data_IF_579732193418
#
_entry.id   IF_579732193418
#
_cell.length_a   1.000
_cell.length_b   1.000
_cell.length_c   1.000
_cell.angle_alpha   90.00
_cell.angle_beta   90.00
_cell.angle_gamma   90.00
#
_symmetry.space_group_name_H-M   'P 1'
#
loop_
_entity.id
_entity.type
_entity.pdbx_description
1 polymer ?
#
# COMPACT_ATOMS: atom_id res chain seq x y z
N UNK A 1 9.15 -19.47 -26.01
CA UNK A 1 8.97 -17.31 -25.92
C UNK A 1 9.28 -17.09 -24.99
N UNK A 2 9.92 -16.20 -24.73
CA UNK A 2 9.94 -15.27 -23.39
C UNK A 2 9.91 -13.70 -24.06
N UNK A 3 8.81 -13.47 -23.19
CA UNK A 3 8.07 -11.95 -22.92
C UNK A 3 8.35 -11.34 -21.62
N UNK A 4 9.74 -10.56 -21.84
CA UNK A 4 9.79 -9.63 -21.14
C UNK A 4 9.02 -8.20 -20.99
N UNK A 5 8.60 -7.42 -19.56
CA UNK A 5 7.76 -6.37 -19.40
C UNK A 5 9.17 -5.59 -18.55
N UNK A 6 8.97 -4.60 -18.77
CA UNK A 6 9.91 -3.29 -18.49
C UNK A 6 8.85 -2.78 -17.29
N UNK A 7 10.12 -2.72 -16.48
CA UNK A 7 9.12 -1.97 -15.15
C UNK A 7 8.00 -1.44 -15.61
N UNK A 8 6.72 -1.27 -14.92
CA UNK A 8 5.48 -0.61 -14.80
C UNK A 8 5.77 0.62 -13.90
N UNK A 9 5.05 1.49 -14.50
CA UNK A 9 4.75 3.14 -13.19
C UNK A 9 3.40 2.79 -12.59
N UNK A 10 3.11 3.31 -11.44
CA UNK A 10 1.83 3.77 -11.04
C UNK A 10 0.93 4.82 -11.31
N UNK A 11 0.30 4.54 -11.77
CA UNK A 11 -0.70 5.29 -12.15
C UNK A 11 -2.26 5.30 -11.02
N UNK A 12 -2.93 6.72 -10.77
CA UNK A 12 -4.10 6.48 -10.19
C UNK A 12 -4.95 6.92 -11.16
N UNK A 13 -6.27 6.21 -11.68
CA UNK A 13 -7.37 6.20 -12.37
C UNK A 13 -8.48 6.31 -11.99
N UNK A 14 -9.34 7.05 -12.29
CA UNK A 14 -10.90 6.41 -11.29
C UNK A 14 -10.62 6.39 -9.83
N UNK A 15 -9.66 6.73 -9.47
CA UNK A 15 -9.47 6.57 -7.86
C UNK A 15 -9.10 5.21 -7.56
N UNK A 16 -8.91 4.44 -8.36
CA UNK A 16 -7.79 3.32 -8.24
C UNK A 16 -6.45 3.17 -8.62
N UNK A 17 -5.81 3.03 -7.48
CA UNK A 17 -3.97 2.56 -8.02
C UNK A 17 -3.88 1.50 -8.94
N UNK A 18 -3.16 2.03 -10.40
CA UNK A 18 -3.31 0.94 -11.20
C UNK A 18 -1.18 0.69 -11.65
N UNK A 19 -0.87 -0.17 -12.26
CA UNK A 19 0.26 -0.67 -12.93
C UNK A 19 0.50 -0.39 -14.55
N UNK A 20 1.14 0.70 -15.46
CA UNK A 20 1.06 0.74 -16.60
C UNK A 20 2.13 1.06 -17.48
N UNK A 21 1.81 1.75 -18.65
CA UNK A 21 2.51 2.39 -19.64
C UNK A 21 1.93 3.67 -19.81
N UNK A 22 2.77 4.88 -19.89
CA UNK A 22 2.50 6.18 -20.32
C UNK A 22 2.94 6.44 -21.34
N UNK A 23 2.94 7.02 -22.69
CA UNK A 23 3.77 7.06 -23.96
C UNK A 23 3.93 6.26 -24.79
N UNK A 24 5.33 5.80 -24.83
CA UNK A 24 5.61 4.66 -25.67
C UNK A 24 6.15 3.73 -24.65
N UNK A 25 6.26 2.37 -25.01
CA UNK A 25 7.31 0.87 -24.26
C UNK A 25 7.28 0.24 -25.40
N UNK A 26 7.88 -0.44 -25.78
CA UNK A 26 8.98 -1.45 -26.31
C UNK A 26 9.08 -2.80 -24.88
N UNK A 27 8.13 -3.88 -25.70
CA UNK A 27 8.45 -5.07 -24.74
C UNK A 27 9.14 -6.06 -25.95
N UNK A 28 10.69 -6.60 -25.25
CA UNK A 28 11.43 -7.76 -25.06
C UNK A 28 10.81 -9.12 -25.69
N UNK A 29 10.91 -9.39 -26.74
CA UNK A 29 10.42 -10.65 -27.59
C UNK A 29 11.77 -12.20 -27.33
N UNK A 30 11.90 -12.62 -26.47
CA UNK A 30 12.61 -13.81 -27.25
C UNK A 30 12.01 -15.17 -27.25
N UNK A 31 12.50 -15.30 -28.99
CA UNK A 31 11.82 -16.40 -29.61
C UNK A 31 13.04 -17.28 -29.95
N UNK A 32 12.65 -18.48 -29.60
CA UNK A 32 13.58 -19.66 -29.51
C UNK A 32 13.42 -20.69 -30.68
N UNK A 33 13.77 -20.95 -31.69
CA UNK A 33 13.73 -21.37 -32.56
C UNK A 33 14.20 -23.06 -32.47
N UNK A 34 13.27 -24.42 -32.50
CA UNK A 34 13.69 -25.50 -32.55
C UNK A 34 14.67 -25.46 -33.95
N UNK A 35 14.50 -25.56 -34.92
CA UNK A 35 15.69 -25.78 -35.55
C UNK A 35 15.58 -24.24 -36.35
N UNK A 36 16.94 -24.12 -36.89
CA UNK A 36 17.48 -22.60 -37.33
C UNK A 36 17.77 -22.70 -38.71
N UNK A 37 16.82 -23.23 -39.48
CA UNK A 37 17.01 -23.51 -41.02
C UNK A 37 15.79 -24.00 -41.54
N UNK A 38 14.96 -23.71 -40.66
CA UNK A 38 13.62 -24.26 -41.41
C UNK A 38 13.00 -23.00 -41.22
N UNK A 39 11.90 -22.66 -41.97
CA UNK A 39 11.13 -21.08 -42.32
C UNK A 39 10.07 -21.65 -41.17
N UNK A 40 9.99 -20.64 -40.32
CA UNK A 40 9.07 -20.71 -39.43
C UNK A 40 7.78 -19.53 -39.49
N UNK A 41 6.96 -19.62 -39.05
CA UNK A 41 5.63 -18.92 -38.79
C UNK A 41 5.01 -18.36 -37.60
N UNK A 42 5.39 -17.80 -37.50
CA UNK A 42 4.69 -16.91 -35.70
C UNK A 42 3.29 -16.09 -36.67
N UNK A 43 2.16 -16.67 -36.17
CA UNK A 43 0.91 -16.19 -36.05
C UNK A 43 0.20 -16.28 -34.67
N UNK A 44 -0.26 -15.05 -34.31
CA UNK A 44 -0.39 -14.78 -32.82
C UNK A 44 -1.42 -13.64 -32.78
N UNK A 45 -2.33 -13.28 -31.89
CA UNK A 45 -3.46 -12.45 -31.69
C UNK A 45 -2.95 -11.35 -30.69
N UNK A 46 -2.16 -10.36 -30.60
CA UNK A 46 -2.20 -9.46 -29.28
C UNK A 46 -3.07 -8.65 -29.01
N UNK A 47 -3.92 -9.06 -27.39
CA UNK A 47 -4.93 -8.01 -27.22
C UNK A 47 -4.31 -6.98 -25.86
N UNK A 48 -4.39 -5.52 -26.75
CA UNK A 48 -3.77 -4.72 -25.46
C UNK A 48 -4.98 -4.06 -25.10
N UNK A 49 -4.94 -3.67 -23.98
CA UNK A 49 -5.64 -3.14 -23.02
C UNK A 49 -5.28 -1.46 -22.74
N UNK A 50 -5.76 -0.79 -23.14
CA UNK A 50 -5.65 0.69 -23.10
C UNK A 50 -6.36 1.74 -22.37
N UNK A 51 -6.36 2.44 -21.18
CA UNK A 51 -6.92 2.87 -20.71
C UNK A 51 -7.12 4.81 -20.10
N UNK A 52 -7.82 5.32 -20.72
CA UNK A 52 -8.58 6.31 -20.15
C UNK A 52 -9.40 7.08 -18.98
N UNK A 53 -9.98 7.35 -19.65
CA UNK A 53 -11.29 7.17 -18.71
C UNK A 53 -12.44 6.18 -18.60
N UNK A 54 -12.22 5.33 -19.91
CA UNK A 54 -12.75 4.38 -20.29
C UNK A 54 -11.47 3.20 -20.61
N UNK A 55 -11.64 1.69 -20.32
CA UNK A 55 -10.63 0.90 -20.81
C UNK A 55 -11.37 0.30 -21.73
N UNK A 56 -10.41 0.29 -22.96
CA UNK A 56 -11.12 -0.45 -24.31
C UNK A 56 -9.85 -1.73 -24.69
N UNK A 57 -10.32 -2.84 -24.88
CA UNK A 57 -9.72 -3.80 -25.58
C UNK A 57 -9.22 -3.74 -27.17
N UNK A 58 -8.64 -4.24 -27.61
CA UNK A 58 -8.03 -3.71 -28.72
C UNK A 58 -7.32 -4.58 -29.40
N UNK A 59 -7.60 -5.70 -30.25
CA UNK A 59 -6.78 -6.91 -31.04
C UNK A 59 -5.58 -6.24 -31.95
N UNK A 60 -4.13 -7.06 -31.94
CA UNK A 60 -3.41 -6.89 -33.41
C UNK A 60 -3.04 -7.91 -33.87
N UNK A 61 -3.65 -8.41 -34.82
CA UNK A 61 -3.08 -9.74 -35.58
C UNK A 61 -1.27 -9.66 -35.85
N UNK A 62 -0.45 -10.18 -35.01
CA UNK A 62 0.68 -10.29 -34.92
C UNK A 62 0.93 -11.73 -35.99
N UNK A 63 1.26 -11.27 -37.51
CA UNK A 63 1.90 -12.32 -38.51
C UNK A 63 3.51 -11.99 -38.69
N UNK A 64 4.21 -12.87 -38.46
CA UNK A 64 5.63 -13.00 -38.54
C UNK A 64 6.33 -14.41 -39.13
N UNK A 65 6.19 -14.58 -40.55
CA UNK A 65 6.58 -15.03 -41.20
C UNK A 65 8.69 -14.78 -41.20
N UNK A 66 9.41 -16.10 -40.73
CA UNK A 66 10.65 -15.96 -40.27
C UNK A 66 11.62 -17.20 -40.91
N UNK A 67 12.04 -16.50 -42.23
CA UNK A 67 12.99 -17.38 -43.36
C UNK A 67 14.23 -16.61 -42.78
N UNK A 68 14.97 -17.92 -42.54
CA UNK A 68 16.25 -17.22 -41.73
C UNK A 68 17.58 -17.45 -42.64
N UNK A 69 17.04 -17.79 -44.13
CA UNK A 69 18.06 -17.49 -45.07
C UNK A 69 17.99 -15.40 -45.57
N UNK A 70 16.92 -15.08 -44.89
CA UNK A 70 16.53 -13.64 -44.82
C UNK A 70 16.91 -12.85 -44.61
N UNK A 71 17.29 -13.59 -43.22
CA UNK A 71 17.82 -12.77 -41.83
C UNK A 71 18.85 -11.59 -41.52
N UNK A 72 18.74 -10.43 -41.26
CA UNK A 72 19.78 -10.04 -41.59
C UNK A 72 20.03 -9.18 -40.25
N UNK A 73 21.56 -9.16 -39.56
CA UNK A 73 21.03 -8.04 -38.61
C UNK A 73 21.30 -6.40 -38.52
N UNK A 74 20.18 -5.94 -37.67
CA UNK A 74 19.61 -5.05 -37.81
C UNK A 74 20.21 -4.08 -36.50
N UNK A 75 20.99 -3.05 -36.60
CA UNK A 75 22.01 -2.49 -35.64
C UNK A 75 20.69 -1.34 -34.74
N UNK A 76 19.82 -0.90 -35.53
CA UNK A 76 18.45 -0.08 -34.94
C UNK A 76 18.08 -0.76 -33.77
N UNK A 77 17.14 -2.09 -34.56
CA UNK A 77 16.27 -2.80 -33.64
C UNK A 77 17.05 -3.61 -32.59
N UNK A 78 18.39 -3.81 -32.75
CA UNK A 78 19.30 -4.10 -31.70
C UNK A 78 19.25 -3.10 -30.40
N UNK A 79 19.65 -2.43 -30.87
CA UNK A 79 19.49 -1.02 -29.73
C UNK A 79 18.65 -0.97 -29.40
N UNK A 80 17.30 -0.94 -29.97
CA UNK A 80 15.64 -1.03 -29.08
C UNK A 80 15.70 -1.68 -28.16
N UNK A 81 15.74 -2.94 -28.92
CA UNK A 81 15.97 -3.98 -27.67
C UNK A 81 16.49 -3.69 -26.61
N UNK A 82 17.95 -3.37 -26.78
CA UNK A 82 18.90 -3.66 -25.54
C UNK A 82 18.49 -2.48 -24.31
N UNK A 83 18.23 -1.48 -24.84
CA UNK A 83 17.62 -0.09 -24.18
C UNK A 83 16.33 -1.11 -23.60
N UNK A 84 15.17 -1.73 -24.07
CA UNK A 84 14.05 -2.01 -23.33
C UNK A 84 14.53 -3.33 -22.43
N UNK A 85 15.56 -4.12 -22.77
CA UNK A 85 15.99 -4.95 -21.92
C UNK A 85 16.60 -4.41 -20.55
N UNK A 86 17.23 -3.09 -20.95
CA UNK A 86 17.57 -2.85 -19.41
C UNK A 86 16.82 -2.50 -18.39
N UNK A 87 15.43 -1.57 -18.55
CA UNK A 87 14.39 -1.91 -17.87
C UNK A 87 13.66 -2.69 -17.29
N UNK A 88 13.90 -4.03 -17.82
CA UNK A 88 13.14 -5.51 -17.51
C UNK A 88 13.53 -5.78 -15.99
N UNK A 89 12.71 -6.02 -14.90
CA UNK A 89 12.88 -6.48 -13.49
C UNK A 89 14.05 -7.54 -13.90
N UNK A 90 15.20 -7.75 -13.04
CA UNK A 90 16.16 -8.61 -13.18
C UNK A 90 15.38 -9.92 -11.98
N UNK A 91 15.26 -10.88 -12.37
CA UNK A 91 14.61 -12.24 -11.47
C UNK A 91 15.96 -12.45 -10.54
N UNK A 92 15.42 -12.34 -9.07
CA UNK A 92 16.51 -12.62 -7.97
C UNK A 92 16.36 -14.18 -7.97
N UNK A 93 17.04 -14.74 -8.13
CA UNK A 93 17.79 -16.30 -7.70
C UNK A 93 16.95 -16.70 -6.49
N UNK A 94 16.23 -17.90 -6.22
CA UNK A 94 15.93 -18.71 -4.93
C UNK A 94 16.72 -18.25 -3.91
N UNK A 95 17.67 -18.88 -3.98
CA UNK A 95 19.05 -18.98 -2.60
C UNK A 95 19.46 -17.51 -2.31
N UNK A 96 19.15 -16.23 -3.03
CA UNK A 96 19.34 -15.07 -2.55
C UNK A 96 18.18 -14.34 -2.04
N UNK A 97 16.97 -14.88 -2.36
CA UNK A 97 15.44 -14.19 -2.45
C UNK A 97 15.12 -14.54 -1.00
N UNK A 98 15.58 -15.55 -0.51
CA UNK A 98 15.01 -15.93 0.93
C UNK A 98 15.67 -15.17 2.22
N UNK A 99 16.92 -14.80 1.63
CA UNK A 99 17.38 -13.79 2.83
C UNK A 99 17.10 -12.14 2.57
N UNK A 100 17.09 -12.07 1.42
CA UNK A 100 16.85 -10.40 0.73
C UNK A 100 15.29 -9.80 1.43
N UNK A 101 14.32 -10.92 1.09
CA UNK A 101 12.72 -10.21 1.19
C UNK A 101 11.97 -11.64 2.38
N UNK A 102 11.22 -11.19 3.12
CA UNK A 102 10.40 -11.86 3.93
C UNK A 102 8.87 -11.57 3.64
N UNK A 103 7.78 -12.17 3.26
CA UNK A 103 6.34 -12.02 3.36
C UNK A 103 6.05 -12.53 4.46
N UNK A 104 5.19 -11.51 4.96
CA UNK A 104 4.30 -12.15 6.49
C UNK A 104 3.04 -11.52 6.60
N UNK A 105 1.75 -12.52 6.53
CA UNK A 105 0.51 -12.49 6.50
C UNK A 105 -0.01 -12.11 7.84
N UNK A 106 -0.88 -11.26 7.85
CA UNK A 106 -1.72 -10.59 9.04
C UNK A 106 -3.21 -11.04 9.27
N UNK A 107 -3.77 -12.58 9.16
CA UNK A 107 -4.78 -13.03 9.00
C UNK A 107 -6.10 -12.06 9.79
N UNK A 108 -5.77 -11.56 10.86
CA UNK A 108 -6.48 -11.10 11.30
C UNK A 108 -6.98 -9.51 10.98
N UNK A 109 -5.77 -8.71 10.22
CA UNK A 109 -5.86 -7.63 9.82
C UNK A 109 -6.55 -7.60 8.14
N UNK A 110 -6.16 -8.85 7.41
CA UNK A 110 -6.36 -9.04 6.36
C UNK A 110 -4.75 -8.00 5.75
N UNK A 111 -3.71 -7.93 5.83
CA UNK A 111 -2.16 -7.36 5.82
C UNK A 111 -1.27 -8.30 5.18
N UNK A 112 -0.49 -7.61 4.40
CA UNK A 112 0.42 -8.51 4.11
C UNK A 112 1.91 -7.55 4.39
N UNK A 113 2.35 -7.99 5.05
CA UNK A 113 3.59 -7.24 5.59
C UNK A 113 5.25 -7.91 4.66
N UNK A 114 5.62 -6.75 3.91
CA UNK A 114 7.11 -7.00 2.69
C UNK A 114 8.08 -6.09 3.20
N UNK A 115 9.25 -7.35 4.02
CA UNK A 115 10.27 -6.56 4.45
C UNK A 115 11.51 -7.10 3.57
N UNK A 116 12.62 -5.56 3.30
CA UNK A 116 13.69 -5.67 2.56
C UNK A 116 14.58 -5.59 3.43
N UNK A 117 16.47 -5.92 2.97
CA UNK A 117 16.98 -4.82 3.51
C UNK A 117 17.48 -3.95 2.73
N UNK A 118 17.51 -2.64 3.43
CA UNK A 118 17.48 -1.33 2.95
C UNK A 118 18.78 -0.71 2.36
N UNK A 119 19.85 -1.82 2.30
CA UNK A 119 21.56 -1.59 1.94
C UNK A 119 21.33 -1.57 0.60
N UNK A 120 20.25 -1.57 -0.52
CA UNK A 120 20.40 -1.24 -1.90
C UNK A 120 19.11 -0.52 -2.36
N UNK A 121 18.37 -0.04 -1.34
CA UNK A 121 17.16 0.73 -1.61
C UNK A 121 17.14 2.11 -0.81
N UNK A 122 16.77 3.24 -2.03
CA UNK A 122 16.57 4.24 -1.00
C UNK A 122 15.19 4.75 -0.77
N UNK A 123 14.04 4.88 -2.03
CA UNK A 123 13.01 5.40 -1.91
C UNK A 123 12.43 3.88 -3.22
N UNK A 124 12.10 2.57 -2.10
CA UNK A 124 11.96 1.10 -3.63
C UNK A 124 10.20 2.05 -3.50
N UNK A 125 9.78 1.63 -4.63
CA UNK A 125 8.41 0.97 -5.36
C UNK A 125 8.38 -0.48 -5.15
N UNK A 126 7.12 -0.83 -4.56
CA UNK A 126 6.94 -2.26 -4.59
C UNK A 126 5.48 -2.46 -5.01
N UNK A 127 5.80 -3.63 -6.10
CA UNK A 127 4.51 -4.00 -6.92
C UNK A 127 4.81 -5.56 -6.09
N UNK A 128 3.22 -6.10 -5.80
CA UNK A 128 2.49 -7.48 -5.43
C UNK A 128 2.22 -7.98 -7.11
N UNK A 129 2.90 -9.04 -7.20
CA UNK A 129 2.09 -10.01 -8.16
C UNK A 129 2.06 -11.72 -7.70
N UNK A 130 1.12 -12.37 -7.96
CA UNK A 130 1.03 -13.74 -8.31
C UNK A 130 -0.47 -13.98 -7.66
N UNK A 131 -0.97 -13.54 -7.20
CA UNK A 131 -2.88 -13.76 -6.98
C UNK A 131 -3.67 -13.37 -7.69
N UNK A 132 -4.07 -13.87 -8.67
CA UNK A 132 -4.87 -12.67 -9.57
C UNK A 132 -6.45 -12.35 -9.04
N UNK A 133 -6.88 -13.20 -7.76
CA UNK A 133 -7.78 -12.81 -7.39
C UNK A 133 -8.08 -11.39 -6.22
N UNK A 134 -6.57 -11.26 -5.73
CA UNK A 134 -5.94 -10.58 -4.59
C UNK A 134 -5.79 -8.94 -4.80
N UNK A 135 -6.63 -8.22 -4.86
CA UNK A 135 -6.13 -6.48 -4.88
C UNK A 135 -4.74 -6.01 -3.79
N UNK A 136 -3.49 -5.88 -4.00
CA UNK A 136 -3.01 -5.10 -3.20
C UNK A 136 -2.92 -3.86 -2.96
N UNK A 137 -3.25 -2.93 -1.58
CA UNK A 137 -2.96 -1.71 -1.54
C UNK A 137 -2.16 -1.19 -0.66
N UNK A 138 -0.99 -0.45 -1.02
CA UNK A 138 -0.26 0.09 -0.39
C UNK A 138 -0.78 0.58 0.86
N UNK A 139 -0.65 0.14 2.35
CA UNK A 139 -0.96 1.14 3.70
C UNK A 139 0.27 2.23 3.73
N UNK A 140 1.71 1.55 4.07
CA UNK A 140 2.84 2.54 4.47
C UNK A 140 3.97 1.69 3.97
N UNK A 141 4.85 2.87 3.85
CA UNK A 141 6.44 1.89 3.57
C UNK A 141 7.48 2.47 4.45
N UNK A 142 7.66 2.12 5.66
CA UNK A 142 8.46 2.50 6.77
C UNK A 142 10.07 1.89 6.97
N UNK A 143 11.14 2.91 7.74
CA UNK A 143 12.13 2.40 8.00
C UNK A 143 12.02 1.71 9.30
N UNK A 144 12.48 0.58 9.52
CA UNK A 144 12.55 -0.40 10.91
C UNK A 144 13.90 -0.37 11.11
N UNK A 145 14.36 0.45 12.06
CA UNK A 145 16.02 0.61 12.69
C UNK A 145 16.62 -0.95 13.19
N UNK A 146 17.36 -1.14 12.96
CA UNK A 146 18.27 -2.54 13.36
C UNK A 146 18.30 -2.37 14.78
N UNK A 147 17.82 -3.08 15.66
CA UNK A 147 17.50 -3.03 17.53
C UNK A 147 18.99 -3.41 17.57
N UNK A 148 19.65 -4.53 17.30
CA UNK A 148 21.65 -4.79 17.16
C UNK A 148 22.83 -4.42 16.39
N UNK A 149 23.46 -4.12 17.18
CA UNK A 149 24.67 -3.50 16.35
C UNK A 149 25.21 -5.03 15.35
N UNK A 150 24.96 -4.53 14.19
CA UNK A 150 25.03 -5.27 12.97
C UNK A 150 24.07 -5.46 12.43
N UNK A 151 22.97 -5.83 12.85
CA UNK A 151 21.69 -5.58 11.60
C UNK A 151 21.40 -4.69 10.90
N UNK A 152 20.87 -4.79 9.68
CA UNK A 152 21.06 -3.93 8.36
C UNK A 152 19.61 -3.31 8.75
N UNK A 153 19.20 -2.15 8.61
CA UNK A 153 18.30 -1.25 8.64
C UNK A 153 17.21 -2.12 7.68
N UNK A 154 15.79 -2.31 8.16
CA UNK A 154 14.70 -2.82 7.12
C UNK A 154 14.08 -1.93 7.06
N UNK A 155 13.69 -2.01 5.60
CA UNK A 155 12.49 -1.27 5.09
C UNK A 155 10.96 -2.34 4.74
N UNK A 156 9.81 -1.41 5.56
CA UNK A 156 8.52 -2.42 5.86
C UNK A 156 7.64 -2.20 5.11
N UNK A 157 7.15 -2.71 4.44
CA UNK A 157 6.29 -2.00 3.81
C UNK A 157 4.91 -2.98 4.25
N UNK A 158 3.49 -2.31 4.47
CA UNK A 158 2.66 -2.91 4.80
C UNK A 158 1.38 -2.62 3.35
N UNK A 159 0.64 -3.76 2.76
CA UNK A 159 -0.55 -3.92 2.26
C UNK A 159 -1.70 -3.94 2.51
N UNK A 160 -3.14 -3.36 2.22
CA UNK A 160 -3.92 -3.92 2.78
C UNK A 160 -4.46 -4.97 1.17
N UNK A 161 -5.05 -6.26 1.66
CA UNK A 161 -5.05 -7.44 1.18
C UNK A 161 -6.94 -7.19 0.95
N UNK A 162 -7.29 -7.14 -0.27
CA UNK A 162 -8.65 -7.25 -0.30
C UNK A 162 -9.20 -8.43 -2.01
N UNK A 163 -10.24 -9.02 -2.11
CA UNK A 163 -10.79 -10.00 -3.21
C UNK A 163 -12.17 -9.63 -2.89
N UNK A 164 -12.73 -10.01 -4.24
CA UNK A 164 -13.99 -9.84 -4.58
C UNK A 164 -14.29 -11.30 -4.40
N UNK A 165 -13.86 -12.39 -4.03
CA UNK A 165 -13.99 -13.83 -3.95
C UNK A 165 -14.38 -13.70 -3.05
N UNK A 166 -13.78 -13.19 -1.69
CA UNK A 166 -13.73 -13.72 -0.05
C UNK A 166 -12.81 -12.63 0.82
N UNK A 167 -12.37 -13.69 1.90
CA UNK A 167 -10.94 -13.50 2.62
C UNK A 167 -10.26 -14.20 1.60
N UNK A 168 -8.87 -12.84 1.78
CA UNK A 168 -7.64 -13.50 1.06
C UNK A 168 -7.13 -14.79 1.71
N UNK A 169 -7.01 -15.99 0.85
CA UNK A 169 -6.05 -16.84 1.59
C UNK A 169 -4.78 -16.74 0.63
N UNK A 170 -3.41 -16.28 1.56
CA UNK A 170 -2.16 -16.20 1.22
C UNK A 170 -1.05 -16.86 1.75
N UNK A 171 -1.71 -17.47 3.07
CA UNK A 171 -0.70 -18.49 3.63
C UNK A 171 0.05 -19.32 2.44
N UNK A 172 0.86 -20.15 3.00
CA UNK A 172 1.88 -20.82 1.86
C UNK A 172 2.00 -20.58 0.65
N UNK A 173 1.13 -19.57 -0.27
CA UNK A 173 1.83 -19.01 -1.03
C UNK A 173 2.73 -18.54 -1.60
N UNK A 174 3.24 -18.67 -2.77
CA UNK A 174 4.60 -17.97 -3.41
C UNK A 174 3.57 -16.80 -4.00
N UNK A 175 4.68 -15.26 -3.66
CA UNK A 175 4.23 -14.19 -4.35
C UNK A 175 5.41 -13.60 -4.62
N UNK A 176 5.41 -12.83 -6.37
CA UNK A 176 6.46 -12.46 -6.53
C UNK A 176 6.29 -10.45 -6.78
N UNK A 177 6.99 -10.77 -5.58
CA UNK A 177 7.41 -8.89 -5.40
C UNK A 177 8.45 -7.90 -5.91
N UNK A 178 8.26 -6.85 -7.30
CA UNK A 178 9.01 -6.18 -7.90
C UNK A 178 8.98 -5.14 -7.19
N UNK A 179 10.30 -5.04 -6.77
CA UNK A 179 11.20 -3.75 -6.37
C UNK A 179 11.88 -2.92 -7.16
N UNK A 180 11.51 -1.32 -7.23
CA UNK A 180 11.84 -0.69 -8.16
C UNK A 180 12.21 0.50 -7.62
N UNK A 181 13.72 1.06 -7.88
CA UNK A 181 14.49 2.40 -7.31
C UNK A 181 14.56 3.22 -8.69
N UNK A 182 14.87 4.26 -8.76
CA UNK A 182 15.92 5.33 -9.89
C UNK A 182 17.03 4.34 -10.49
N UNK A 183 17.59 3.15 -9.72
CA UNK A 183 18.57 2.68 -10.30
C UNK A 183 18.40 1.33 -10.81
N UNK A 184 17.65 0.98 -10.28
CA UNK A 184 17.45 -0.87 -10.35
C UNK A 184 15.85 -1.28 -10.39
N UNK A 185 15.37 -2.41 -11.10
CA UNK A 185 14.77 -3.31 -10.62
C UNK A 185 14.66 -4.45 -10.90
N UNK A 186 14.38 -5.39 -9.19
CA UNK A 186 14.60 -6.44 -9.01
C UNK A 186 12.94 -7.32 -8.80
N UNK A 187 13.14 -8.36 -9.31
CA UNK A 187 11.54 -9.06 -8.95
C UNK A 187 12.11 -10.72 -7.95
N UNK A 188 11.64 -10.33 -7.09
CA UNK A 188 12.02 -11.40 -5.91
C UNK A 188 10.72 -12.42 -5.90
N UNK A 189 10.78 -13.83 -5.58
CA UNK A 189 9.71 -14.96 -5.31
C UNK A 189 9.91 -15.27 -4.15
N UNK A 190 8.89 -15.22 -3.21
CA UNK A 190 9.20 -15.58 -1.91
C UNK A 190 7.52 -16.35 -1.57
N UNK A 191 7.40 -16.69 -0.03
CA UNK A 191 6.48 -17.84 -0.17
C UNK A 191 5.97 -16.79 1.24
N UNK A 192 4.58 -16.79 1.26
CA UNK A 192 3.84 -16.04 3.00
C UNK A 192 4.28 -16.81 3.83
N UNK A 193 4.77 -16.16 5.11
CA UNK A 193 4.17 -16.84 6.03
C UNK A 193 3.42 -16.04 7.10
N UNK A 194 2.89 -16.89 8.12
CA UNK A 194 2.38 -16.22 9.46
C UNK A 194 3.39 -14.88 9.92
N UNK A 195 2.66 -14.02 10.28
CA UNK A 195 3.14 -12.75 11.05
C UNK A 195 2.21 -12.21 11.92
N UNK A 196 2.45 -10.68 12.72
CA UNK A 196 1.54 -10.33 13.27
C UNK A 196 2.32 -9.20 13.37
N UNK A 197 1.17 -7.96 12.72
CA UNK A 197 1.40 -6.60 12.11
C UNK A 197 1.49 -5.62 13.15
N UNK A 198 2.28 -5.60 14.66
CA UNK A 198 1.98 -4.63 15.13
C UNK A 198 2.19 -2.91 14.75
N UNK A 199 1.09 -2.57 14.68
CA UNK A 199 1.26 -0.94 14.18
C UNK A 199 2.16 -0.08 15.40
N UNK A 200 3.34 0.65 14.99
CA UNK A 200 4.48 1.27 15.52
C UNK A 200 3.34 2.49 15.97
N UNK A 201 2.72 2.42 17.30
CA UNK A 201 2.11 3.47 17.85
C UNK A 201 2.97 4.65 17.56
N UNK A 202 1.63 5.77 17.17
CA UNK A 202 2.76 7.41 17.54
C UNK A 202 2.34 7.32 18.72
N UNK A 203 3.65 8.01 19.25
CA UNK A 203 4.32 8.08 20.75
C UNK A 203 3.11 8.44 21.15
N UNK A 204 2.58 7.93 22.78
CA UNK A 204 1.52 8.58 23.84
C UNK A 204 1.33 10.09 23.73
N UNK A 205 3.11 10.08 23.70
CA UNK A 205 2.85 11.74 23.90
C UNK A 205 2.06 12.59 22.78
N UNK A 206 2.63 12.25 21.48
CA UNK A 206 1.68 13.01 20.54
C UNK A 206 0.17 13.19 20.20
N UNK A 207 0.01 11.70 20.84
CA UNK A 207 -1.27 11.64 21.18
C UNK A 207 -1.96 12.48 22.37
N UNK A 208 -1.53 12.66 23.55
CA UNK A 208 -1.87 13.92 24.65
C UNK A 208 -1.35 15.06 24.07
N UNK A 209 -0.48 15.63 23.12
CA UNK A 209 -0.04 16.95 22.76
C UNK A 209 -1.23 17.40 21.83
N UNK A 210 -2.15 16.35 20.92
CA UNK A 210 -2.92 16.61 19.99
C UNK A 210 -4.18 17.09 20.59
N UNK A 211 -4.48 16.24 21.83
CA UNK A 211 -5.62 16.39 22.79
C UNK A 211 -5.95 17.14 23.84
N UNK A 212 -4.73 17.99 23.92
CA UNK A 212 -4.30 18.74 25.31
C UNK A 212 -5.14 20.33 23.79
N UNK A 213 -4.03 20.07 22.28
CA UNK A 213 -4.34 21.58 21.91
C UNK A 213 -5.80 21.31 20.86
N UNK A 214 -6.19 20.24 21.08
CA UNK A 214 -8.19 20.18 20.21
C UNK A 214 -8.61 20.66 21.69
N UNK A 215 -8.64 20.22 22.94
CA UNK A 215 -9.17 20.53 23.85
C UNK A 215 -9.06 22.51 24.47
N UNK A 216 -7.59 22.94 23.92
CA UNK A 216 -7.56 24.42 23.79
C UNK A 216 -8.54 25.12 22.74
N UNK A 217 -8.04 24.55 21.18
CA UNK A 217 -9.01 25.14 20.32
C UNK A 217 -10.56 25.03 21.00
N UNK A 218 -11.26 23.99 21.29
CA UNK A 218 -12.67 23.40 21.40
C UNK A 218 -12.37 25.38 22.70
N UNK A 219 -12.07 25.32 23.72
CA UNK A 219 -12.19 26.52 24.67
C UNK A 219 -12.25 27.82 24.11
N UNK A 220 -11.61 28.05 22.61
CA UNK A 220 -11.55 29.50 22.09
C UNK A 220 -12.18 29.44 21.09
N UNK A 221 -13.15 28.70 20.79
CA UNK A 221 -14.48 28.99 19.61
C UNK A 221 -15.12 29.86 20.60
N UNK A 222 -15.88 30.78 19.99
CA UNK A 222 -16.70 32.08 20.48
C UNK A 222 -18.04 31.73 20.71
N UNK A 223 -18.74 30.25 20.48
CA UNK A 223 -19.53 30.41 20.45
C UNK A 223 -19.59 29.61 22.37
N UNK A 224 -18.27 29.29 23.13
CA UNK A 224 -18.89 28.73 24.29
C UNK A 224 -18.52 29.34 25.69
N UNK A 225 -17.85 30.58 25.03
CA UNK A 225 -17.89 32.11 25.91
C UNK A 225 -19.03 32.35 27.02
N UNK A 226 -20.27 31.93 26.71
CA UNK A 226 -21.14 32.51 27.62
C UNK A 226 -21.13 31.79 28.50
N UNK A 227 -20.90 30.32 28.61
CA UNK A 227 -21.54 29.54 30.05
C UNK A 227 -20.54 29.58 30.89
N UNK A 228 -18.64 29.74 30.63
CA UNK A 228 -18.03 30.38 31.47
C UNK A 228 -18.48 31.59 32.56
N UNK A 229 -18.99 32.67 31.91
CA UNK A 229 -19.44 33.96 32.20
C UNK A 229 -20.21 33.77 33.59
N UNK A 230 -21.15 32.64 33.08
CA UNK A 230 -22.22 31.98 34.25
C UNK A 230 -21.25 31.64 35.65
N UNK A 231 -20.13 30.65 35.32
CA UNK A 231 -19.50 29.97 36.45
C UNK A 231 -18.75 30.97 37.53
N UNK A 232 -18.43 31.89 36.38
CA UNK A 232 -17.36 33.08 37.02
C UNK A 232 -18.39 33.95 38.08
N UNK A 233 -19.80 34.10 37.77
CA UNK A 233 -20.05 34.85 38.36
C UNK A 233 -20.68 34.35 39.95
N UNK A 234 -20.65 32.86 40.09
CA UNK A 234 -21.25 32.38 41.03
C UNK A 234 -20.08 32.16 41.83
N UNK A 235 -18.85 32.25 41.64
CA UNK A 235 -17.65 31.85 42.82
C UNK A 235 -17.12 33.40 42.87
N UNK A 236 -17.61 34.37 42.28
CA UNK A 236 -17.23 35.27 42.67
C UNK A 236 -18.06 36.02 43.72
N UNK A 237 -19.11 35.58 44.29
CA UNK A 237 -20.26 36.03 45.40
C UNK A 237 -20.03 35.32 46.31
N UNK A 238 -19.27 34.34 46.45
CA UNK A 238 -19.23 33.33 47.82
C UNK A 238 -18.10 33.34 48.77
N UNK A 239 -17.52 33.85 49.36
CA UNK A 239 -16.16 34.24 50.00
C UNK A 239 -15.85 32.87 50.85
N UNK A 240 -16.28 31.45 51.54
CA UNK A 240 -15.69 30.71 52.05
C UNK A 240 -16.19 29.40 51.32
N UNK A 241 -15.98 29.01 49.91
CA UNK A 241 -16.17 27.92 49.39
C UNK A 241 -14.42 27.01 49.42
N UNK A 242 -14.67 26.05 50.48
CA UNK A 242 -13.13 25.32 50.60
C UNK A 242 -13.15 25.09 49.25
N UNK A 243 -11.68 24.77 48.83
CA UNK A 243 -10.53 24.38 47.95
C UNK A 243 -11.09 23.40 47.66
N UNK A 244 -11.53 21.96 48.18
CA UNK A 244 -12.16 21.12 47.97
C UNK A 244 -13.27 20.96 47.02
N UNK A 245 -14.62 21.80 47.58
CA UNK A 245 -15.72 21.13 46.78
C UNK A 245 -15.72 21.68 45.54
N UNK A 246 -14.82 23.01 44.88
CA UNK A 246 -14.28 23.35 44.06
C UNK A 246 -13.78 22.25 43.21
N UNK A 247 -12.77 22.02 43.78
CA UNK A 247 -12.31 20.70 42.89
C UNK A 247 -13.45 19.17 42.50
N UNK A 248 -13.93 19.00 44.05
CA UNK A 248 -15.56 18.09 43.32
C UNK A 248 -16.17 18.50 42.37
N UNK A 249 -16.54 19.95 41.93
CA UNK A 249 -17.52 19.93 41.40
C UNK A 249 -17.15 20.54 39.24
N UNK A 250 -15.89 20.71 39.68
CA UNK A 250 -14.96 19.79 38.20
C UNK A 250 -15.13 19.03 37.45
N UNK A 251 -14.48 17.94 38.52
CA UNK A 251 -14.69 16.52 38.69
C UNK A 251 -15.87 15.77 38.06
N UNK A 252 -17.11 16.44 38.79
CA UNK A 252 -17.78 16.04 38.50
C UNK A 252 -18.93 16.01 36.95
N UNK A 253 -18.72 17.42 36.85
CA UNK A 253 -18.39 18.07 35.91
C UNK A 253 -17.54 17.61 34.18
N UNK A 254 -16.77 16.94 34.69
CA UNK A 254 -15.59 15.82 33.91
C UNK A 254 -16.09 14.81 33.52
N UNK A 255 -16.48 14.27 34.76
CA UNK A 255 -17.10 12.83 34.68
C UNK A 255 -18.62 13.00 33.87
N UNK A 256 -19.47 14.04 33.95
CA UNK A 256 -20.68 13.85 33.30
C UNK A 256 -20.19 13.76 32.09
N UNK A 257 -19.76 14.72 31.18
CA UNK A 257 -19.05 14.81 29.93
C UNK A 257 -18.30 13.14 29.31
N UNK A 258 -17.68 12.37 29.98
CA UNK A 258 -16.54 11.49 29.97
C UNK A 258 -18.04 10.13 29.63
N UNK A 259 -19.02 10.62 30.63
CA UNK A 259 -19.93 9.45 30.55
C UNK A 259 -21.70 9.93 29.76
N UNK A 260 -21.43 11.01 28.83
CA UNK A 260 -22.47 11.22 27.90
C UNK A 260 -21.73 10.91 26.44
N UNK A 261 -20.64 11.09 26.68
CA UNK A 261 -19.48 10.58 25.22
C UNK A 261 -19.76 8.91 25.34
N UNK A 262 -19.51 8.25 26.46
CA UNK A 262 -19.67 6.92 26.22
C UNK A 262 -21.10 6.03 26.27
N UNK A 263 -21.87 7.33 26.64
CA UNK A 263 -23.48 6.47 26.38
C UNK A 263 -23.79 6.82 24.93
N UNK A 264 -23.38 7.98 24.38
CA UNK A 264 -23.17 8.41 22.69
C UNK A 264 -22.76 7.03 21.91
N UNK A 265 -21.19 6.85 22.44
CA UNK A 265 -20.57 5.86 21.96
C UNK A 265 -21.23 3.97 21.48
N UNK A 266 -21.78 4.10 23.36
CA UNK A 266 -22.46 2.64 23.28
C UNK A 266 -23.46 2.35 22.65
N UNK A 267 -24.49 3.64 22.16
CA UNK A 267 -25.46 3.92 21.53
C UNK A 267 -25.15 3.73 19.56
N UNK A 268 -24.13 3.98 19.35
CA UNK A 268 -23.59 4.19 18.23
C UNK A 268 -23.00 2.31 18.18
N UNK A 269 -22.47 1.58 19.00
CA UNK A 269 -22.18 1.10 18.62
C UNK A 269 -22.66 -0.78 18.71
N UNK A 270 -23.88 -0.12 19.82
CA UNK A 270 -25.52 -1.37 19.78
C UNK A 270 -26.08 -1.14 18.34
N UNK A 271 -26.22 0.42 17.47
CA UNK A 271 -26.57 0.30 15.66
C UNK A 271 -25.57 -0.21 15.46
N UNK A 272 -24.49 -0.16 15.39
CA UNK A 272 -23.57 -0.99 14.21
C UNK A 272 -23.75 -2.75 14.20
N UNK A 273 -24.13 -3.20 15.18
CA UNK A 273 -24.34 -4.75 15.54
C UNK A 273 -25.91 -4.50 15.08
N UNK A 274 -26.58 -3.57 14.99
CA UNK A 274 -28.19 -4.47 14.04
C UNK A 274 -28.14 -4.12 12.41
N UNK A 275 -26.55 -4.10 11.57
CA UNK A 275 -26.49 -3.51 10.45
C UNK A 275 -26.77 -2.88 9.57
N UNK A 276 -26.96 -1.68 10.21
CA UNK A 276 -27.80 -0.17 10.04
C UNK A 276 -26.29 0.16 9.81
N UNK A 277 -25.40 0.45 8.91
CA UNK A 277 -24.50 1.47 8.74
C UNK A 277 -24.60 2.75 8.21
N UNK A 278 -24.67 3.48 9.43
CA UNK A 278 -24.67 4.63 9.63
C UNK A 278 -23.56 5.10 9.76
N UNK A 279 -22.67 5.33 8.75
CA UNK A 279 -20.87 5.35 8.12
C UNK A 279 -21.22 7.02 8.30
N UNK A 280 -20.41 8.30 9.32
CA UNK A 280 -20.56 9.16 9.16
C UNK A 280 -19.52 9.72 8.51
N UNK A 281 -19.86 10.07 6.93
CA UNK A 281 -19.08 10.52 5.49
C UNK A 281 -18.66 9.08 4.69
N UNK A 282 -20.03 8.86 4.25
CA UNK A 282 -19.80 8.06 2.63
C UNK A 282 -19.54 9.44 2.29
N UNK A 283 -17.90 8.64 1.85
CA UNK A 283 -17.44 8.96 0.36
C UNK A 283 -16.40 7.76 -0.20
#
# INVERSE_FOLDING_TARGET
MDWSWPAPQQFSLLGMQTFGYQGEVTFPLLLILDDIEADTRLHGKFTLSSCTTICVLTDYEINLDIEPGTLKADTDAMFAYNRAVSSVPLKVTAQDADSAIKLGWDSGKSQLEVVLDSTHWRQPKLIIDGEPDTVFKLVSVNKREASDVGEVEKIVAIFDASSWLGEPELLGKSLRVTVVDSQRALEYSSEVKPTQIIAQGSSLLKMMLIALIGGLILNVMPCVLPVLGMKLSSVIAAPDLERNQIRQQFIASALGILVSFWLLAGFILMLKFTGQAIGWGLR
#
